data_IF_592361858841
#
_entry.id   IF_592361858841
#
_cell.length_a   1.000
_cell.length_b   1.000
_cell.length_c   1.000
_cell.angle_alpha   90.00
_cell.angle_beta   90.00
_cell.angle_gamma   90.00
#
_symmetry.space_group_name_H-M   'P 1'
#
loop_
_entity.id
_entity.type
_entity.pdbx_description
1 polymer ?
#
# COMPACT_ATOMS: atom_id res chain seq x y z
N UNK A 1 -8.86 6.18 6.93
CA UNK A 1 -8.70 4.90 5.81
C UNK A 1 -9.37 3.56 5.87
N UNK A 2 -10.04 2.76 4.61
CA UNK A 2 -10.26 1.77 4.59
C UNK A 2 -9.75 0.25 4.65
N UNK A 3 -9.63 -0.73 5.32
CA UNK A 3 -9.07 -1.91 5.36
C UNK A 3 -9.22 -2.01 4.96
N UNK A 4 -9.06 -3.46 4.39
CA UNK A 4 -9.09 -4.98 4.16
C UNK A 4 -8.26 -6.15 4.84
N UNK A 5 -8.67 -7.06 5.17
CA UNK A 5 -8.23 -7.85 6.47
C UNK A 5 -8.22 -9.33 5.22
N UNK A 6 -7.05 -9.92 5.21
CA UNK A 6 -6.75 -11.32 4.30
C UNK A 6 -5.80 -12.16 5.02
N UNK A 7 -6.42 -13.44 5.22
CA UNK A 7 -6.17 -14.63 6.23
C UNK A 7 -6.92 -15.56 5.57
N UNK A 8 -6.04 -16.67 5.35
CA UNK A 8 -7.42 -18.03 5.22
C UNK A 8 -7.55 -18.83 6.66
N UNK A 9 -6.49 -18.47 7.58
CA UNK A 9 -6.64 -18.92 9.08
C UNK A 9 -8.13 -17.77 9.60
N UNK A 10 -9.50 -18.46 9.91
CA UNK A 10 -10.53 -17.51 10.46
C UNK A 10 -10.13 -16.72 11.48
N UNK A 11 -9.94 -17.82 12.38
CA UNK A 11 -9.29 -17.31 13.71
C UNK A 11 -8.34 -16.53 14.10
N UNK A 12 -7.43 -16.45 13.38
CA UNK A 12 -6.16 -14.83 13.07
C UNK A 12 -7.03 -14.45 12.41
N UNK A 13 -7.81 -14.00 11.31
CA UNK A 13 -8.35 -13.06 10.62
C UNK A 13 -9.71 -12.35 11.30
N UNK A 14 -10.14 -12.87 12.43
CA UNK A 14 -11.20 -12.21 13.49
C UNK A 14 -10.34 -11.84 14.64
N UNK A 15 -9.23 -12.32 15.02
CA UNK A 15 -8.46 -12.23 16.22
C UNK A 15 -7.76 -10.71 16.09
N UNK A 16 -7.12 -10.58 14.86
CA UNK A 16 -6.57 -9.33 14.57
C UNK A 16 -7.80 -8.38 14.24
N UNK A 17 -9.00 -8.39 13.54
CA UNK A 17 -10.11 -7.92 13.74
C UNK A 17 -10.34 -7.04 15.42
N UNK A 18 -10.52 -7.96 15.87
CA UNK A 18 -11.26 -7.82 17.36
C UNK A 18 -9.93 -6.69 18.15
N UNK A 19 -8.37 -7.06 17.91
CA UNK A 19 -7.74 -7.01 19.17
C UNK A 19 -7.27 -4.97 18.76
N UNK A 20 -6.92 -5.12 17.51
CA UNK A 20 -6.82 -3.66 16.83
C UNK A 20 -7.78 -3.06 17.52
N UNK A 21 -7.58 -1.33 17.79
CA UNK A 21 -7.86 -0.18 18.27
C UNK A 21 -7.87 0.66 16.85
N UNK A 22 -8.59 0.03 15.65
CA UNK A 22 -9.22 0.62 14.12
C UNK A 22 -9.64 2.20 14.34
N UNK A 23 -10.12 2.71 14.84
CA UNK A 23 -11.35 4.02 15.16
C UNK A 23 -10.37 4.62 15.78
N UNK A 24 -9.50 4.48 16.62
CA UNK A 24 -8.45 5.35 17.45
C UNK A 24 -7.57 5.67 16.29
N UNK A 25 -7.35 5.28 15.46
CA UNK A 25 -6.14 5.73 14.55
C UNK A 25 -6.86 6.20 12.70
N UNK A 26 -8.11 6.08 12.77
CA UNK A 26 -8.35 6.73 11.38
C UNK A 26 -8.91 5.59 10.86
N UNK A 27 -8.86 4.07 11.24
CA UNK A 27 -8.87 3.36 10.37
C UNK A 27 -10.44 2.68 9.79
N UNK A 28 -10.87 2.20 9.72
CA UNK A 28 -12.30 1.01 9.05
C UNK A 28 -12.22 -0.29 8.81
N UNK A 29 -12.26 -1.04 8.77
CA UNK A 29 -12.76 -2.44 8.39
C UNK A 29 -12.91 -2.63 7.40
N UNK A 30 -12.82 -2.71 6.22
CA UNK A 30 -14.41 -2.49 5.28
C UNK A 30 -14.52 -4.16 5.03
N UNK A 31 -13.70 -5.02 5.12
CA UNK A 31 -13.72 -6.44 4.87
C UNK A 31 -12.71 -7.31 5.09
N UNK A 32 -13.49 -8.37 5.45
CA UNK A 32 -12.31 -9.54 5.63
C UNK A 32 -12.62 -10.80 4.26
N UNK A 33 -11.30 -11.11 4.33
CA UNK A 33 -11.65 -12.21 2.83
C UNK A 33 -10.59 -13.37 3.46
N UNK A 34 -10.53 -14.63 2.99
CA UNK A 34 -9.99 -16.07 3.11
C UNK A 34 -8.89 -16.47 2.56
N UNK A 35 -8.49 -15.22 1.28
CA UNK A 35 -7.61 -15.95 -0.05
C UNK A 35 -7.08 -14.86 -0.93
N UNK A 36 -6.20 -14.74 -1.59
CA UNK A 36 -5.68 -13.87 -2.48
C UNK A 36 -6.62 -13.57 -3.99
N UNK A 37 -7.58 -14.59 -4.27
CA UNK A 37 -8.45 -14.77 -4.93
C UNK A 37 -9.92 -13.61 -4.27
N UNK A 38 -10.14 -14.15 -3.54
CA UNK A 38 -11.29 -13.12 -3.05
C UNK A 38 -10.75 -11.64 -2.53
N UNK A 39 -9.51 -11.85 -2.06
CA UNK A 39 -8.94 -9.99 -2.22
C UNK A 39 -9.03 -9.49 -3.22
N UNK A 40 -8.57 -10.04 -4.00
CA UNK A 40 -8.57 -9.18 -5.59
C UNK A 40 -10.35 -8.91 -6.13
N UNK A 41 -10.74 -9.97 -5.89
CA UNK A 41 -12.52 -9.82 -5.87
C UNK A 41 -12.84 -8.75 -5.92
N UNK A 42 -12.97 -8.45 -3.89
CA UNK A 42 -13.20 -7.32 -3.24
C UNK A 42 -12.67 -6.21 -3.43
N UNK A 43 -11.60 -6.14 -4.38
CA UNK A 43 -10.84 -5.04 -4.39
C UNK A 43 -11.64 -4.19 -6.09
N UNK A 44 -12.05 -4.93 -6.86
CA UNK A 44 -12.63 -4.55 -7.92
C UNK A 44 -13.88 -3.83 -7.50
N UNK A 45 -14.71 -3.74 -6.76
CA UNK A 45 -16.10 -3.56 -6.19
C UNK A 45 -16.05 -2.76 -4.94
N UNK A 46 -14.87 -2.28 -4.28
CA UNK A 46 -14.69 -1.35 -3.22
C UNK A 46 -13.67 -0.70 -3.05
N UNK A 47 -13.42 0.53 -2.39
CA UNK A 47 -11.86 0.81 -2.29
C UNK A 47 -11.57 1.10 -1.28
N UNK A 48 -10.27 0.42 -1.00
CA UNK A 48 -9.16 0.10 0.15
C UNK A 48 -8.24 0.96 -0.08
N UNK A 49 -7.67 1.21 1.23
CA UNK A 49 -6.21 2.37 1.18
C UNK A 49 -5.28 1.01 1.75
N UNK A 50 -5.66 0.12 2.79
CA UNK A 50 -4.48 -0.54 2.98
C UNK A 50 -5.06 -2.07 3.40
N UNK A 51 -4.10 -2.98 2.96
CA UNK A 51 -4.46 -4.47 3.05
C UNK A 51 -3.72 -4.95 3.85
N UNK A 52 -4.47 -5.52 5.27
CA UNK A 52 -3.08 -6.12 6.19
C UNK A 52 -3.66 -7.64 5.65
N UNK A 53 -2.19 -8.28 5.24
CA UNK A 53 -2.43 -9.81 4.68
C UNK A 53 -1.25 -10.99 4.90
N UNK A 54 -2.10 -11.72 5.25
CA UNK A 54 -1.11 -12.77 5.27
C UNK A 54 -0.11 -13.23 4.07
N UNK A 55 1.51 -14.09 4.56
CA UNK A 55 1.73 -14.06 3.33
C UNK A 55 1.58 -15.53 2.99
N UNK A 56 1.72 -16.27 4.12
CA UNK A 56 1.32 -17.85 3.60
C UNK A 56 -0.14 -18.11 3.22
N UNK A 57 -0.46 -18.09 2.30
CA UNK A 57 -2.11 -18.97 1.74
C UNK A 57 -1.86 -19.20 0.63
N UNK A 58 -2.99 -20.42 0.46
CA UNK A 58 -2.86 -21.31 -0.64
C UNK A 58 -3.14 -20.39 -2.13
N UNK A 59 -2.62 -20.85 -3.25
CA UNK A 59 -3.02 -20.35 -4.66
C UNK A 59 -2.27 -19.14 -4.70
N UNK A 60 -2.69 -18.03 -4.28
CA UNK A 60 -2.08 -17.24 -4.58
C UNK A 60 -1.51 -16.16 -3.07
N UNK A 61 -0.20 -16.48 -2.56
CA UNK A 61 0.28 -15.53 -1.75
C UNK A 61 0.19 -14.36 -1.35
N UNK A 62 0.57 -13.74 -0.33
CA UNK A 62 0.69 -11.95 0.01
C UNK A 62 1.93 -11.38 -0.64
N UNK A 63 2.39 -12.00 -0.70
CA UNK A 63 3.79 -11.39 -1.94
C UNK A 63 3.35 -11.40 -3.58
N UNK A 64 2.47 -12.34 -3.93
CA UNK A 64 1.57 -12.53 -5.05
C UNK A 64 0.65 -11.81 -5.06
N UNK A 65 -0.13 -11.51 -4.11
CA UNK A 65 -1.25 -10.56 -3.94
C UNK A 65 -0.53 -9.15 -4.12
N UNK A 66 0.66 -8.68 -3.62
CA UNK A 66 1.14 -7.51 -3.86
C UNK A 66 1.72 -7.21 -5.38
N UNK A 67 2.09 -8.11 -5.72
CA UNK A 67 2.85 -8.13 -7.26
C UNK A 67 1.26 -7.52 -8.18
N UNK A 68 0.60 -8.68 -8.11
CA UNK A 68 -0.50 -8.13 -8.58
C UNK A 68 -1.30 -6.74 -8.24
N UNK A 69 -1.45 -6.39 -7.21
CA UNK A 69 -1.84 -5.31 -7.38
C UNK A 69 -0.99 -3.91 -7.45
N UNK A 70 0.17 -3.94 -7.55
CA UNK A 70 1.17 -3.05 -8.12
C UNK A 70 0.34 -2.54 -8.93
N UNK A 71 0.17 -3.86 -9.76
CA UNK A 71 -0.12 -2.50 -11.60
C UNK A 71 -1.56 -2.38 -11.64
N UNK A 72 -2.11 -3.31 -10.75
CA UNK A 72 -4.08 -2.73 -10.96
C UNK A 72 -4.33 -1.87 -10.30
N UNK A 73 -3.76 -2.15 -8.70
CA UNK A 73 -4.20 -0.94 -7.33
C UNK A 73 -3.04 -0.41 -7.28
N UNK A 74 -2.50 0.68 -7.98
CA UNK A 74 -0.89 0.93 -7.73
C UNK A 74 -1.46 2.05 -6.26
N UNK A 75 -2.33 2.18 -5.93
CA UNK A 75 -2.89 3.33 -4.47
C UNK A 75 -2.87 2.74 -3.20
N UNK A 76 -3.15 1.17 -3.55
CA UNK A 76 -3.41 -0.05 -2.77
C UNK A 76 -2.28 -0.08 -1.35
N UNK A 77 -2.15 0.14 -0.15
CA UNK A 77 -0.82 -0.07 0.63
C UNK A 77 -0.97 -1.41 0.92
N UNK A 78 0.00 -2.35 1.43
CA UNK A 78 -0.10 -3.44 2.02
C UNK A 78 1.14 -3.07 3.24
N UNK A 79 0.10 -4.11 4.45
CA UNK A 79 0.82 -4.81 5.41
C UNK A 79 1.01 -5.90 5.94
N UNK A 80 2.04 -6.22 5.96
CA UNK A 80 2.41 -7.89 6.10
C UNK A 80 2.20 -8.55 7.48
N UNK A 81 1.66 -9.24 8.02
CA UNK A 81 1.16 -9.89 9.54
C UNK A 81 1.10 -11.25 9.45
N UNK A 82 2.48 -11.94 9.86
CA UNK A 82 2.74 -13.28 9.16
C UNK A 82 3.38 -14.32 10.55
N UNK A 83 3.10 -15.35 10.75
CA UNK A 83 3.80 -16.13 11.19
C UNK A 83 5.62 -16.49 10.77
N UNK A 84 5.82 -16.32 9.44
CA UNK A 84 6.93 -16.25 8.80
C UNK A 84 8.29 -15.16 9.37
N UNK A 85 9.35 -15.61 9.70
CA UNK A 85 10.52 -14.74 10.17
C UNK A 85 11.52 -14.49 9.51
N UNK A 86 11.46 -15.12 8.17
CA UNK A 86 12.28 -15.39 7.45
C UNK A 86 12.52 -13.88 6.43
N UNK A 87 13.76 -13.34 6.40
CA UNK A 87 14.38 -12.19 6.34
C UNK A 87 14.18 -11.72 4.77
N UNK A 88 14.14 -13.03 4.01
CA UNK A 88 13.73 -12.95 2.94
C UNK A 88 12.51 -12.42 2.52
N UNK A 89 11.61 -13.45 2.90
CA UNK A 89 10.13 -12.68 2.67
C UNK A 89 9.73 -11.09 2.79
N UNK A 90 10.33 -10.85 4.33
CA UNK A 90 10.17 -9.49 4.60
C UNK A 90 10.85 -8.14 3.67
N UNK A 91 12.18 -8.71 3.46
CA UNK A 91 13.00 -7.89 2.47
C UNK A 91 12.03 -7.64 1.03
N UNK A 92 11.74 -8.74 0.71
CA UNK A 92 11.01 -9.15 -0.63
C UNK A 92 9.52 -7.97 -0.73
N UNK A 93 8.78 -8.06 0.38
CA UNK A 93 7.41 -7.48 0.55
C UNK A 93 8.11 -6.32 0.98
N UNK A 94 8.90 -5.56 1.81
CA UNK A 94 9.62 -4.28 1.57
C UNK A 94 9.78 -3.51 0.25
N UNK A 95 10.42 -4.55 -0.55
CA UNK A 95 10.69 -3.68 -2.23
C UNK A 95 9.72 -3.75 -2.71
N UNK A 96 8.16 -4.35 -2.65
CA UNK A 96 7.26 -3.91 -3.34
C UNK A 96 6.60 -2.71 -2.63
N UNK A 97 6.91 -2.21 -1.80
CA UNK A 97 6.52 -0.80 -1.14
C UNK A 97 5.70 -1.42 0.40
N UNK A 98 5.76 -2.74 1.15
CA UNK A 98 4.78 -2.77 2.01
C UNK A 98 5.67 -1.68 3.03
N UNK A 99 4.04 -1.26 3.42
CA UNK A 99 4.22 -0.23 4.89
C UNK A 99 4.92 -0.91 5.98
N UNK A 100 4.87 -2.19 6.24
CA UNK A 100 5.26 -2.56 7.32
C UNK A 100 5.30 -4.06 7.27
N UNK A 101 6.14 -4.78 7.80
CA UNK A 101 6.12 -6.64 7.99
C UNK A 101 5.99 -6.70 9.67
N UNK A 102 4.97 -6.99 9.79
CA UNK A 102 4.64 -7.63 11.41
C UNK A 102 4.84 -9.04 11.60
N UNK A 103 5.79 -9.71 12.60
CA UNK A 103 5.51 -10.97 13.12
C UNK A 103 4.47 -10.99 13.71
N UNK A 104 3.52 -12.17 13.95
CA UNK A 104 2.75 -12.48 14.56
C UNK A 104 3.06 -13.40 16.02
N UNK A 105 4.62 -13.99 15.34
CA UNK A 105 5.05 -14.79 16.82
C UNK A 105 5.49 -13.79 17.88
N UNK A 106 6.05 -12.57 17.75
CA UNK A 106 5.94 -11.32 18.50
C UNK A 106 5.33 -10.62 18.94
N UNK A 107 3.88 -10.49 18.19
CA UNK A 107 2.72 -9.99 18.66
C UNK A 107 2.22 -10.13 19.94
N UNK A 108 2.03 -8.70 20.59
CA UNK A 108 1.80 -8.54 21.43
C UNK A 108 0.58 -7.67 21.91
N UNK A 109 -0.49 -7.55 22.30
CA UNK A 109 -2.03 -6.93 22.33
C UNK A 109 -1.24 -5.20 22.68
N UNK A 110 -0.02 -5.71 23.42
CA UNK A 110 0.34 -4.06 24.42
C UNK A 110 1.04 -2.95 22.79
N UNK A 111 1.05 -4.42 21.57
CA UNK A 111 1.96 -3.28 20.46
C UNK A 111 0.73 -3.25 19.66
N UNK A 112 -0.18 -2.91 19.41
CA UNK A 112 -1.53 -2.86 18.34
C UNK A 112 -1.50 -1.78 18.35
N UNK A 113 -1.40 -0.95 19.44
CA UNK A 113 -1.55 0.80 19.13
C UNK A 113 -0.59 1.45 18.20
N UNK A 114 0.68 1.16 18.66
CA UNK A 114 2.33 1.00 18.07
C UNK A 114 2.37 1.08 16.68
N UNK A 115 1.91 -0.38 16.35
CA UNK A 115 1.63 -1.01 14.67
C UNK A 115 0.72 0.04 14.21
N UNK A 116 -0.52 0.70 14.42
CA UNK A 116 -1.36 1.44 13.98
C UNK A 116 -0.82 2.91 13.72
N UNK A 117 -0.33 2.68 14.88
CA UNK A 117 0.33 4.53 14.78
C UNK A 117 1.29 4.52 13.30
N UNK A 118 2.19 3.79 13.62
CA UNK A 118 3.30 3.42 12.64
C UNK A 118 2.59 3.34 11.16
N UNK A 119 1.97 2.39 11.22
CA UNK A 119 0.87 2.00 10.08
C UNK A 119 0.48 3.98 9.03
N UNK A 120 -0.33 4.28 10.20
CA UNK A 120 -0.85 5.50 10.19
C UNK A 120 0.46 6.68 9.21
N UNK A 121 1.62 6.54 9.76
CA UNK A 121 2.26 7.55 9.97
C UNK A 121 2.85 7.48 8.28
N UNK A 122 3.34 5.92 7.99
CA UNK A 122 4.31 5.71 6.70
C UNK A 122 2.74 6.16 5.60
N UNK A 123 1.75 5.33 6.10
CA UNK A 123 0.83 5.67 4.81
C UNK A 123 0.63 7.46 4.31
N UNK A 124 0.37 8.17 5.29
CA UNK A 124 0.96 9.39 5.51
C UNK A 124 2.31 9.96 4.40
N UNK A 125 3.51 9.82 4.91
CA UNK A 125 4.46 10.03 4.20
C UNK A 125 4.43 8.98 2.80
N UNK A 126 3.97 8.14 2.54
CA UNK A 126 3.83 7.60 1.15
C UNK A 126 2.85 8.66 0.15
N UNK A 127 1.66 9.27 0.72
CA UNK A 127 0.96 10.31 0.26
C UNK A 127 1.65 11.05 -0.21
N UNK A 128 2.39 12.37 0.66
CA UNK A 128 2.99 13.28 0.73
C UNK A 128 4.08 13.03 -0.10
N UNK A 129 4.71 12.14 -0.38
CA UNK A 129 5.88 11.99 -1.32
C UNK A 129 5.37 11.47 -2.77
N UNK A 130 3.71 11.19 -3.09
CA UNK A 130 3.60 10.76 -4.41
C UNK A 130 3.03 12.19 -4.80
N UNK A 131 2.29 13.01 -4.36
CA UNK A 131 1.77 14.92 -4.13
C UNK A 131 3.19 15.35 -4.79
N UNK A 132 4.40 15.31 -4.00
CA UNK A 132 5.22 15.72 -4.37
C UNK A 132 6.13 15.74 -5.89
N UNK A 133 6.04 14.41 -5.77
CA UNK A 133 6.24 13.58 -7.09
C UNK A 133 5.50 14.34 -8.43
N UNK A 134 4.51 13.93 -8.28
CA UNK A 134 3.45 15.00 -8.80
C UNK A 134 3.68 16.29 -9.30
N UNK A 135 3.63 17.09 -8.69
CA UNK A 135 4.33 18.57 -8.50
C UNK A 135 5.11 18.72 -9.02
N UNK A 136 6.57 18.36 -9.06
CA UNK A 136 8.00 17.93 -9.57
C UNK A 136 7.75 17.79 -11.04
N UNK A 137 6.73 17.07 -11.68
CA UNK A 137 6.78 16.13 -12.63
C UNK A 137 5.85 17.25 -13.35
N UNK A 138 4.70 17.84 -13.05
CA UNK A 138 3.73 18.66 -13.29
C UNK A 138 4.83 20.00 -13.75
N UNK A 139 5.52 21.08 -12.63
CA UNK A 139 6.46 21.90 -13.09
C UNK A 139 7.36 21.58 -14.28
N UNK A 140 8.34 19.97 -13.89
CA UNK A 140 8.77 19.98 -15.23
C UNK A 140 8.26 20.15 -16.58
N UNK A 141 7.23 19.47 -16.62
CA UNK A 141 6.92 19.03 -17.84
C UNK A 141 6.24 21.10 -18.07
N UNK A 142 5.74 22.11 -17.52
CA UNK A 142 5.40 23.03 -17.86
C UNK A 142 6.71 24.01 -18.17
N UNK A 143 7.80 23.54 -17.77
CA UNK A 143 9.24 24.51 -18.03
C UNK A 143 9.97 23.39 -19.63
N UNK A 144 9.28 22.28 -19.73
CA UNK A 144 9.50 22.04 -20.97
C UNK A 144 8.71 23.09 -21.90
N UNK A 145 7.33 22.47 -21.71
CA UNK A 145 7.04 23.73 -22.70
C UNK A 145 7.27 25.04 -23.06
N UNK A 146 7.35 25.76 -22.01
CA UNK A 146 8.16 27.29 -21.86
C UNK A 146 9.00 27.18 -23.18
N UNK A 147 10.30 26.13 -22.49
CA UNK A 147 11.29 26.15 -23.31
C UNK A 147 10.82 25.89 -24.89
N UNK A 148 10.26 25.06 -25.14
CA UNK A 148 9.54 24.83 -25.96
C UNK A 148 9.09 25.82 -27.50
N UNK A 149 8.13 26.59 -26.76
CA UNK A 149 7.56 27.60 -27.13
C UNK A 149 8.81 29.04 -27.55
N UNK A 150 9.23 29.19 -26.18
CA UNK A 150 10.41 30.32 -26.82
C UNK A 150 11.63 29.61 -27.82
N UNK A 151 11.84 28.64 -28.36
CA UNK A 151 12.42 27.81 -29.41
C UNK A 151 11.87 28.43 -30.60
N UNK A 152 10.48 27.98 -30.77
CA UNK A 152 9.45 28.71 -31.87
C UNK A 152 10.24 30.05 -31.94
N UNK A 153 10.27 30.71 -31.39
CA UNK A 153 9.90 32.25 -31.65
C UNK A 153 11.27 32.30 -32.11
N UNK A 154 12.34 31.79 -31.62
CA UNK A 154 13.64 31.80 -32.24
C UNK A 154 13.68 31.43 -33.86
N UNK A 155 13.46 30.13 -34.05
CA UNK A 155 13.35 29.81 -35.29
C UNK A 155 12.75 30.92 -36.33
N UNK A 156 11.51 31.20 -36.02
CA UNK A 156 10.79 32.36 -36.67
C UNK A 156 11.25 33.62 -37.27
N UNK A 157 12.57 34.03 -35.89
CA UNK A 157 13.17 35.03 -36.09
C UNK A 157 14.55 34.85 -37.04
N UNK A 158 14.63 33.55 -37.44
CA UNK A 158 15.88 33.17 -38.34
C UNK A 158 15.58 33.42 -39.91
N UNK A 159 14.09 33.08 -40.31
CA UNK A 159 13.80 33.46 -41.77
C UNK A 159 13.73 35.17 -41.93
N UNK A 160 13.85 36.08 -41.67
CA UNK A 160 13.61 37.13 -41.65
C UNK A 160 15.17 37.83 -41.44
#
# INVERSE_FOLDING_TARGET
MRVLVVDDDKLARKGLISIMNWEKYGFEVVGDVQNGSKALEFLKDNMVDVVFTDIDMPEIDGIELMERCRTEYPDVKFVIFSVHEDFRYAQKAMRLGALDYISKISFDGDDCDQILERVDRKYKDNLLKKEKRQEDHGLRKELENAWMNTRWIYDDNEFD
#
